data_IF_656143685758
#
_entry.id   IF_656143685758
#
_cell.length_a   1.000
_cell.length_b   1.000
_cell.length_c   1.000
_cell.angle_alpha   90.00
_cell.angle_beta   90.00
_cell.angle_gamma   90.00
#
_symmetry.space_group_name_H-M   'P 1'
#
loop_
_entity.id
_entity.type
_entity.pdbx_description
1 polymer ?
#
# COMPACT_ATOMS: atom_id res chain seq x y z
N UNK A 1 -9.47 -6.84 61.58
CA UNK A 1 -9.11 -5.51 60.85
C UNK A 1 -8.09 -6.30 59.60
N UNK A 2 -7.32 -7.26 60.03
CA UNK A 2 -5.85 -7.94 58.68
C UNK A 2 -6.61 -8.37 57.70
N UNK A 3 -8.00 -9.01 57.80
CA UNK A 3 -8.34 -9.63 56.64
C UNK A 3 -9.02 -8.42 55.16
N UNK A 4 -9.59 -8.02 55.81
CA UNK A 4 -10.23 -6.63 54.96
C UNK A 4 -8.82 -6.11 53.34
N UNK A 5 -7.87 -6.07 54.37
CA UNK A 5 -6.30 -5.51 53.77
C UNK A 5 -6.21 -6.68 52.65
N UNK A 6 -6.26 -7.65 52.60
CA UNK A 6 -5.76 -8.69 51.69
C UNK A 6 -6.75 -8.93 50.50
N UNK A 7 -7.99 -8.62 51.00
CA UNK A 7 -9.01 -8.77 49.60
C UNK A 7 -8.91 -7.37 49.23
N UNK A 8 -8.83 -5.93 49.43
CA UNK A 8 -8.38 -5.17 48.56
C UNK A 8 -6.98 -4.98 47.38
N UNK A 9 -5.98 -5.47 48.18
CA UNK A 9 -4.80 -5.87 47.62
C UNK A 9 -5.18 -7.08 46.11
N UNK A 10 -5.66 -7.98 46.76
CA UNK A 10 -5.70 -9.45 45.75
C UNK A 10 -6.85 -8.52 44.41
N UNK A 11 -7.93 -7.66 44.68
CA UNK A 11 -8.76 -7.18 43.83
C UNK A 11 -8.11 -6.27 42.72
N UNK A 12 -7.12 -5.23 43.03
CA UNK A 12 -6.05 -4.32 42.57
C UNK A 12 -5.16 -5.20 41.76
N UNK A 13 -4.43 -5.85 42.13
CA UNK A 13 -3.81 -6.88 41.46
C UNK A 13 -4.61 -7.57 40.24
N UNK A 14 -5.57 -8.36 40.27
CA UNK A 14 -6.53 -8.91 39.63
C UNK A 14 -7.12 -8.13 38.65
N UNK A 15 -7.58 -6.80 39.10
CA UNK A 15 -7.57 -5.58 37.94
C UNK A 15 -6.72 -5.03 37.05
N UNK A 16 -5.45 -5.13 38.28
CA UNK A 16 -4.41 -4.59 36.72
C UNK A 16 -3.55 -5.63 36.00
N UNK A 17 -4.06 -7.30 36.56
CA UNK A 17 -3.40 -8.48 35.20
C UNK A 17 -4.70 -7.75 34.08
N UNK A 18 -5.86 -7.69 34.09
CA UNK A 18 -6.90 -7.72 33.14
C UNK A 18 -7.10 -6.28 32.67
N UNK A 19 -6.24 -5.54 32.87
CA UNK A 19 -5.75 -4.80 32.34
C UNK A 19 -4.55 -4.76 31.42
N UNK A 20 -3.74 -5.17 31.79
CA UNK A 20 -2.18 -5.61 31.17
C UNK A 20 -2.39 -7.09 29.99
N UNK A 21 -3.54 -7.65 30.26
CA UNK A 21 -4.14 -8.76 29.28
C UNK A 21 -4.93 -8.17 27.98
N UNK A 22 -5.76 -7.60 28.26
CA UNK A 22 -6.48 -6.52 27.43
C UNK A 22 -5.56 -5.35 26.50
N UNK A 23 -4.60 -5.22 26.94
CA UNK A 23 -3.53 -4.30 26.48
C UNK A 23 -2.20 -4.98 25.16
N UNK A 24 -2.27 -6.49 25.96
CA UNK A 24 -1.70 -7.17 24.74
C UNK A 24 -2.46 -7.65 24.25
N UNK A 25 -4.09 -8.15 24.05
CA UNK A 25 -4.55 -8.14 22.74
C UNK A 25 -4.85 -7.62 21.71
N UNK A 26 -5.19 -6.20 22.10
CA UNK A 26 -5.40 -4.82 21.66
C UNK A 26 -3.64 -4.99 20.65
N UNK A 27 -2.62 -5.14 20.81
CA UNK A 27 -1.68 -4.89 20.15
C UNK A 27 -1.13 -5.91 19.28
N UNK A 28 -1.75 -7.88 19.88
CA UNK A 28 -1.36 -8.50 18.98
C UNK A 28 -2.86 -8.22 17.64
N UNK A 29 -3.70 -7.78 17.82
CA UNK A 29 -4.66 -7.18 17.19
C UNK A 29 -3.81 -6.65 15.77
N UNK A 30 -3.77 -5.19 16.30
CA UNK A 30 -2.39 -4.31 15.47
C UNK A 30 -1.44 -5.29 14.76
N UNK A 31 -1.02 -5.86 14.77
CA UNK A 31 0.01 -6.59 14.44
C UNK A 31 -0.24 -7.65 13.50
N UNK A 32 -0.88 -8.44 13.94
CA UNK A 32 -1.77 -8.82 12.74
C UNK A 32 -2.83 -8.07 11.85
N UNK A 33 -3.33 -7.33 11.99
CA UNK A 33 -3.94 -5.92 10.74
C UNK A 33 -3.05 -5.16 10.49
N UNK A 34 -1.82 -5.41 10.67
CA UNK A 34 -0.51 -4.29 10.14
C UNK A 34 -0.05 -5.81 8.98
N UNK A 35 -0.02 -6.60 9.40
CA UNK A 35 0.40 -8.29 8.57
C UNK A 35 -0.40 -8.28 7.46
N UNK A 36 -1.72 -8.57 7.86
CA UNK A 36 -2.92 -8.50 6.71
C UNK A 36 -2.93 -7.27 5.44
N UNK A 37 -2.13 -5.90 5.87
CA UNK A 37 -2.25 -4.89 4.86
C UNK A 37 -1.25 -5.53 3.81
N UNK A 38 0.17 -5.75 4.33
CA UNK A 38 1.49 -6.07 3.56
C UNK A 38 1.56 -6.89 2.87
N UNK A 39 1.06 -7.24 1.84
CA UNK A 39 0.95 -8.08 0.04
C UNK A 39 -0.10 -9.01 0.01
N UNK A 40 -1.06 -8.34 -1.21
CA UNK A 40 -1.32 -9.45 -2.03
C UNK A 40 -0.25 -9.74 -2.58
N UNK A 41 0.57 -10.85 -2.56
CA UNK A 41 1.68 -10.65 -3.41
C UNK A 41 0.83 -11.75 -4.18
N UNK A 42 0.86 -11.50 -5.43
CA UNK A 42 0.36 -12.11 -6.56
C UNK A 42 1.79 -13.03 -7.48
N UNK A 43 1.06 -13.69 -7.88
CA UNK A 43 2.50 -15.22 -8.73
C UNK A 43 3.04 -14.18 -9.44
N UNK A 44 3.23 -13.00 -9.66
CA UNK A 44 4.48 -12.30 -10.60
C UNK A 44 5.07 -11.39 -9.93
N UNK A 45 5.13 -11.43 -8.86
CA UNK A 45 6.34 -10.96 -7.69
C UNK A 45 6.01 -9.43 -7.58
N UNK A 46 4.65 -8.68 -8.10
CA UNK A 46 4.13 -7.35 -7.68
C UNK A 46 3.65 -7.01 -5.93
N UNK A 47 4.39 -6.36 -4.97
CA UNK A 47 3.92 -6.09 -3.93
C UNK A 47 3.50 -4.68 -3.77
N UNK A 48 2.09 -5.01 -2.83
CA UNK A 48 1.34 -3.69 -2.58
C UNK A 48 1.05 -3.53 -0.98
N UNK A 49 1.19 -2.18 -0.68
CA UNK A 49 1.14 -1.32 -0.09
C UNK A 49 0.01 -0.48 0.22
N UNK A 50 -1.05 -0.74 1.25
CA UNK A 50 -2.05 0.67 1.35
C UNK A 50 -1.84 1.46 2.45
N UNK A 51 -1.15 2.73 1.53
CA UNK A 51 -0.64 3.82 2.34
C UNK A 51 -2.16 4.57 3.17
N UNK A 52 -3.22 5.04 2.88
CA UNK A 52 -4.15 5.54 2.69
C UNK A 52 -5.08 5.09 2.28
N UNK A 53 -6.47 4.53 2.99
CA UNK A 53 -7.63 4.33 2.59
C UNK A 53 -8.51 4.73 2.03
N UNK A 54 -8.69 4.71 0.54
CA UNK A 54 -10.16 4.83 -0.29
C UNK A 54 -11.85 4.47 0.31
N UNK A 55 -12.44 6.18 0.34
CA UNK A 55 -13.52 5.82 0.64
C UNK A 55 -14.67 5.49 -0.41
N UNK A 56 -14.44 5.51 -1.64
CA UNK A 56 -15.23 5.92 -3.18
C UNK A 56 -15.39 4.89 -3.63
N UNK A 57 -15.24 4.78 -5.05
CA UNK A 57 -15.92 3.71 -5.95
C UNK A 57 -14.50 2.98 -6.06
N UNK A 58 -14.60 1.24 -6.73
CA UNK A 58 -13.42 0.62 -6.93
C UNK A 58 -13.55 0.59 -8.30
N UNK A 59 -12.08 0.63 -8.63
CA UNK A 59 -11.29 0.55 -10.03
C UNK A 59 -11.33 -1.06 -10.82
N UNK A 60 -12.08 -0.82 -11.46
CA UNK A 60 -11.99 -2.63 -12.40
C UNK A 60 -11.19 -2.07 -13.80
N UNK A 61 -11.44 -3.36 -14.77
CA UNK A 61 -10.75 -3.74 -15.64
C UNK A 61 -12.05 -2.80 -16.83
N UNK A 62 -11.03 -1.95 -17.27
CA UNK A 62 -11.91 -1.15 -18.28
C UNK A 62 -12.19 0.17 -18.29
N UNK A 63 -12.25 0.64 -16.74
CA UNK A 63 -12.48 2.07 -16.20
C UNK A 63 -11.27 2.72 -16.84
N UNK A 64 -11.89 4.37 -17.15
CA UNK A 64 -10.73 4.87 -17.18
C UNK A 64 -10.48 5.66 -15.86
N UNK A 65 -9.20 5.59 -15.36
CA UNK A 65 -8.56 5.95 -13.97
C UNK A 65 -7.77 7.18 -14.22
N UNK A 66 -8.03 8.09 -13.03
CA UNK A 66 -7.29 9.33 -13.33
C UNK A 66 -6.42 9.07 -12.39
N UNK A 67 -5.13 9.04 -11.61
CA UNK A 67 -4.20 8.98 -10.83
C UNK A 67 -3.57 10.51 -11.30
N UNK A 68 -3.16 10.64 -9.28
CA UNK A 68 -1.43 11.16 -9.16
C UNK A 68 -0.20 10.11 -8.84
N UNK A 69 1.09 9.95 -9.05
CA UNK A 69 1.92 9.26 -8.93
C UNK A 69 3.25 10.31 -8.87
N UNK A 70 3.95 9.16 -7.95
CA UNK A 70 5.38 9.48 -7.93
C UNK A 70 6.14 8.22 -8.06
N UNK A 71 6.85 7.84 -8.97
CA UNK A 71 8.39 7.21 -9.30
C UNK A 71 9.62 6.99 -8.72
N UNK A 72 10.10 5.79 -8.34
CA UNK A 72 11.36 5.77 -7.60
C UNK A 72 11.83 4.45 -8.01
N UNK A 73 13.23 4.94 -8.19
CA UNK A 73 14.12 3.46 -8.41
C UNK A 73 14.29 2.73 -6.75
N UNK A 74 14.94 1.36 -6.51
CA UNK A 74 15.36 1.10 -5.33
C UNK A 74 15.95 1.95 -4.56
N UNK A 75 17.25 2.66 -5.51
CA UNK A 75 18.29 3.85 -4.85
C UNK A 75 17.72 5.03 -3.83
N UNK A 76 16.02 5.38 -4.34
CA UNK A 76 15.37 6.10 -3.63
C UNK A 76 15.12 7.39 -4.59
N UNK A 77 16.04 7.43 -6.27
CA UNK A 77 16.34 8.24 -7.32
C UNK A 77 14.64 8.60 -7.89
N UNK A 78 14.02 9.38 -7.34
CA UNK A 78 13.04 10.03 -8.22
C UNK A 78 13.08 9.72 -9.73
N UNK A 79 12.57 9.40 -10.50
CA UNK A 79 12.87 9.66 -11.98
C UNK A 79 11.41 9.97 -12.63
N UNK A 80 9.74 9.77 -12.52
CA UNK A 80 8.85 10.77 -13.01
C UNK A 80 8.22 10.88 -11.73
N UNK A 81 7.23 12.47 -11.62
CA UNK A 81 5.84 12.57 -10.76
C UNK A 81 5.01 12.89 -11.57
N UNK A 82 3.47 13.05 -11.45
CA UNK A 82 2.24 13.97 -11.68
C UNK A 82 2.66 14.98 -11.12
N UNK A 83 2.98 14.89 -10.03
CA UNK A 83 2.66 16.01 -9.14
C UNK A 83 3.40 16.89 -9.25
N UNK A 84 4.91 16.73 -9.83
CA UNK A 84 6.05 17.60 -10.18
C UNK A 84 5.41 18.59 -11.31
N UNK A 85 4.46 17.97 -12.46
CA UNK A 85 3.82 18.29 -13.46
C UNK A 85 2.87 19.41 -13.03
N UNK A 86 2.42 19.18 -11.72
CA UNK A 86 0.80 19.25 -11.79
C UNK A 86 -0.30 18.98 -12.27
N UNK A 87 -0.49 17.94 -12.98
CA UNK A 87 -1.38 17.28 -13.92
C UNK A 87 -1.47 15.98 -13.58
N UNK A 88 -2.45 15.41 -13.54
CA UNK A 88 -2.74 13.70 -13.23
C UNK A 88 -2.47 13.46 -14.52
N UNK A 89 -2.76 11.80 -14.38
CA UNK A 89 -2.17 11.31 -15.10
C UNK A 89 -3.67 10.03 -15.29
N UNK A 90 -4.32 9.98 -16.55
CA UNK A 90 -5.46 9.50 -16.61
C UNK A 90 -5.03 7.95 -18.38
N UNK A 91 -5.08 6.96 -17.44
CA UNK A 91 -5.72 6.00 -18.58
C UNK A 91 -6.40 4.84 -18.36
N UNK A 92 -6.85 4.20 -19.56
CA UNK A 92 -7.70 2.88 -19.29
C UNK A 92 -7.25 1.59 -18.53
N UNK A 93 -7.75 1.19 -17.32
CA UNK A 93 -7.44 0.46 -16.76
C UNK A 93 -7.37 -1.20 -16.84
N UNK A 94 -6.25 -2.32 -17.29
CA UNK A 94 -6.09 -3.39 -17.65
C UNK A 94 -6.43 -3.82 -19.42
N UNK A 95 -6.02 -2.55 -19.81
CA UNK A 95 -5.65 -2.40 -21.23
C UNK A 95 -4.48 -2.44 -22.07
N UNK A 96 -3.21 -2.76 -21.32
CA UNK A 96 -2.04 -2.68 -21.24
C UNK A 96 -1.64 -1.12 -21.65
N UNK A 97 -2.26 -0.37 -21.75
CA UNK A 97 -1.80 1.54 -22.22
C UNK A 97 -0.29 1.75 -20.93
N UNK A 98 -0.19 1.27 -20.06
CA UNK A 98 0.62 1.07 -18.58
C UNK A 98 1.48 -0.33 -18.90
N UNK A 99 2.19 -0.06 -18.26
CA UNK A 99 3.11 -1.57 -17.59
C UNK A 99 2.32 -2.06 -17.03
N UNK A 100 2.59 -3.49 -17.11
CA UNK A 100 1.92 -4.65 -16.29
C UNK A 100 1.35 -4.22 -14.72
N UNK A 101 2.40 -4.68 -14.83
CA UNK A 101 2.74 -3.90 -12.96
C UNK A 101 1.41 -2.75 -12.13
N UNK A 102 1.10 -1.85 -13.22
CA UNK A 102 0.19 -0.63 -12.66
C UNK A 102 -1.10 -1.67 -13.10
N UNK A 103 -1.49 -1.69 -14.51
CA UNK A 103 -2.68 -2.93 -14.64
C UNK A 103 -2.97 -3.61 -13.40
N UNK A 104 -2.28 -4.40 -12.85
CA UNK A 104 -2.57 -4.98 -11.86
C UNK A 104 -2.78 -4.42 -10.46
N UNK A 105 -1.36 -3.37 -10.60
CA UNK A 105 -1.54 -2.85 -9.07
C UNK A 105 -2.81 -1.71 -8.34
N UNK A 106 -3.06 -1.29 -9.62
CA UNK A 106 -4.03 -0.17 -9.93
C UNK A 106 -5.28 -0.60 -9.72
N UNK A 107 -5.83 -2.18 -9.73
CA UNK A 107 -6.98 -2.50 -10.29
C UNK A 107 -7.40 -2.80 -8.61
N UNK A 108 -8.47 -2.96 -8.29
CA UNK A 108 -9.32 -2.66 -7.11
C UNK A 108 -9.10 -1.68 -5.84
N UNK A 109 -8.01 -0.46 -6.37
CA UNK A 109 -8.08 0.47 -5.68
C UNK A 109 -9.61 1.36 -5.91
N UNK A 110 -9.55 2.29 -4.27
CA UNK A 110 -10.66 2.60 -4.27
C UNK A 110 -10.31 4.45 -4.47
N UNK A 111 -11.27 5.34 -5.03
CA UNK A 111 -11.08 6.58 -4.90
C UNK A 111 -10.72 7.27 -3.58
N UNK A 112 -9.68 7.90 -4.01
CA UNK A 112 -9.02 8.40 -2.08
C UNK A 112 -7.83 7.70 -2.15
N UNK A 113 -7.83 6.25 -2.56
CA UNK A 113 -6.66 5.47 -2.02
C UNK A 113 -5.62 5.77 -2.58
N UNK A 114 -4.31 5.60 -1.12
CA UNK A 114 -2.96 6.03 -1.99
C UNK A 114 -1.94 4.62 -1.23
N UNK A 115 -1.83 4.34 -2.95
CA UNK A 115 -1.13 2.44 -2.81
C UNK A 115 0.34 2.47 -3.19
N UNK A 116 0.91 1.88 -2.08
CA UNK A 116 2.74 1.88 -2.75
C UNK A 116 2.69 0.76 -3.74
N UNK A 117 3.34 0.46 -4.97
CA UNK A 117 3.34 -0.25 -5.69
C UNK A 117 5.28 -0.66 -5.72
N UNK A 118 5.56 -2.29 -5.64
CA UNK A 118 6.75 -2.53 -5.90
C UNK A 118 6.75 -3.61 -7.05
N UNK A 119 7.49 -3.49 -8.02
CA UNK A 119 7.04 -3.29 -9.92
C UNK A 119 8.49 -3.93 -9.76
N UNK A 120 8.75 -5.39 -10.37
CA UNK A 120 9.92 -6.21 -10.43
C UNK A 120 10.01 -6.12 -12.17
N UNK A 121 10.94 -6.15 -12.88
CA UNK A 121 11.43 -5.34 -14.06
C UNK A 121 10.66 -6.38 -14.85
N UNK A 122 9.98 -7.48 -14.86
CA UNK A 122 9.56 -8.54 -15.39
C UNK A 122 8.03 -7.70 -15.95
N UNK A 123 7.25 -6.77 -15.16
CA UNK A 123 6.14 -6.97 -15.32
C UNK A 123 6.33 -5.02 -14.80
N UNK A 124 7.54 -4.59 -15.54
CA UNK A 124 8.15 -3.34 -15.31
C UNK A 124 8.54 -2.86 -16.96
N UNK A 125 9.79 -1.76 -16.88
CA UNK A 125 10.35 -2.00 -18.16
C UNK A 125 11.45 -2.86 -18.54
N UNK A 126 11.69 -4.24 -17.99
CA UNK A 126 12.58 -5.35 -17.88
C UNK A 126 13.72 -5.15 -18.69
N UNK A 127 14.25 -5.83 -19.39
CA UNK A 127 15.68 -5.68 -19.36
C UNK A 127 16.34 -4.65 -20.45
N UNK A 128 15.51 -3.98 -20.98
CA UNK A 128 15.90 -2.65 -21.38
C UNK A 128 15.91 -1.79 -20.79
N UNK A 129 14.80 -1.25 -19.53
CA UNK A 129 14.73 -0.09 -18.92
C UNK A 129 14.08 1.22 -19.89
N UNK A 130 14.50 2.50 -20.33
CA UNK A 130 14.08 3.01 -20.62
C UNK A 130 15.61 3.68 -21.54
N UNK A 131 15.45 3.12 -22.50
CA UNK A 131 16.88 3.39 -23.66
C UNK A 131 17.36 5.14 -23.59
N UNK A 132 17.87 6.09 -23.21
CA UNK A 132 18.11 7.07 -22.66
C UNK A 132 16.93 7.91 -21.70
N UNK A 133 16.50 7.15 -21.42
CA UNK A 133 16.00 7.84 -20.57
C UNK A 133 16.36 7.63 -18.61
N UNK A 134 15.50 7.40 -17.63
CA UNK A 134 16.51 7.64 -16.77
C UNK A 134 15.52 5.93 -15.38
N UNK A 135 15.22 5.28 -16.73
CA UNK A 135 15.32 3.84 -15.47
C UNK A 135 16.13 3.06 -16.51
N UNK A 136 17.16 2.10 -15.26
CA UNK A 136 17.62 1.91 -16.25
C UNK A 136 17.66 -0.19 -16.33
N UNK A 137 17.96 -0.67 -17.22
CA UNK A 137 17.69 -2.26 -17.28
C UNK A 137 17.20 -3.10 -16.16
N UNK A 138 16.76 -3.96 -16.28
CA UNK A 138 16.35 -4.39 -14.53
C UNK A 138 16.06 -3.83 -13.28
N UNK A 139 15.48 -2.42 -13.72
CA UNK A 139 15.26 -2.03 -12.20
C UNK A 139 13.51 -2.32 -11.71
N UNK A 140 14.07 -2.69 -10.48
CA UNK A 140 12.32 -2.54 -9.76
C UNK A 140 12.18 -0.69 -9.43
N UNK A 141 10.82 -1.30 -9.73
CA UNK A 141 10.04 0.31 -9.64
C UNK A 141 9.06 0.20 -8.50
N UNK A 142 9.34 1.53 -7.69
CA UNK A 142 8.48 1.79 -6.84
C UNK A 142 7.96 3.02 -7.05
N UNK A 143 6.49 2.93 -6.71
CA UNK A 143 5.57 4.02 -7.20
C UNK A 143 4.49 3.93 -5.76
N UNK A 144 4.11 5.24 -5.62
CA UNK A 144 3.28 6.04 -4.99
C UNK A 144 1.92 6.43 -5.49
N UNK A 145 1.10 5.26 -5.75
CA UNK A 145 -0.15 6.12 -6.84
C UNK A 145 -1.87 6.31 -5.76
N UNK A 146 -2.11 7.63 -6.11
CA UNK A 146 -3.31 8.53 -5.52
C UNK A 146 -4.52 7.85 -6.39
N UNK A 147 -5.37 7.36 -6.43
CA UNK A 147 -6.72 7.22 -7.12
C UNK A 147 -7.51 8.55 -7.14
N UNK A 148 -7.87 9.47 -8.41
CA UNK A 148 -8.33 10.07 -7.98
C UNK A 148 -9.84 10.73 -7.91
N UNK A 149 -9.97 9.67 -9.07
CA UNK A 149 -11.19 9.57 -9.93
C UNK A 149 -11.39 8.77 -10.89
N UNK A 150 -12.72 7.73 -11.45
CA UNK A 150 -12.91 7.00 -12.10
C UNK A 150 -14.15 7.72 -13.00
N UNK A 151 -14.25 7.24 -14.25
CA UNK A 151 -15.02 7.43 -15.36
C UNK A 151 -15.88 6.38 -16.45
#
# INVERSE_FOLDING_TARGET
>A
MKAIFYFGIILIVVVLALHLFAKGSDQNKQLANNKNQISMENNSGLQTEILKEGTGEKAEAGDTVTVHYTGYLEDGTKFDSSLDRGEPFSFNLGTGQVIEGWDRGVAGMKVGEKRKLIIPPEIGYGARGTPGGPIPPNATLIFEVELLKID
#
